data_IF_940087928423
#
_entry.id   IF_940087928423
#
_cell.length_a   1.000
_cell.length_b   1.000
_cell.length_c   1.000
_cell.angle_alpha   90.00
_cell.angle_beta   90.00
_cell.angle_gamma   90.00
#
_symmetry.space_group_name_H-M   'P 1'
#
loop_
_entity.id
_entity.type
_entity.pdbx_description
1 polymer ?
#
# COMPACT_ATOMS: atom_id res chain seq x y z
N UNK A 1 -41.20 -10.90 -30.53
CA UNK A 1 -41.72 -10.52 -29.25
C UNK A 1 -40.44 -11.04 -28.50
N UNK A 2 -39.45 -10.22 -27.62
CA UNK A 2 -38.39 -10.07 -26.56
C UNK A 2 -37.67 -11.58 -26.19
N UNK A 3 -36.21 -11.47 -27.11
CA UNK A 3 -34.97 -11.94 -26.69
C UNK A 3 -34.81 -11.25 -25.07
N UNK A 4 -34.79 -11.93 -24.42
CA UNK A 4 -33.28 -10.92 -23.24
C UNK A 4 -32.57 -12.64 -22.40
N UNK A 5 -31.91 -12.81 -23.20
CA UNK A 5 -30.74 -13.81 -22.03
C UNK A 5 -29.69 -13.32 -21.72
N UNK A 6 -29.69 -12.92 -20.69
CA UNK A 6 -28.60 -12.16 -19.60
C UNK A 6 -27.89 -13.52 -19.00
N UNK A 7 -26.42 -14.07 -19.53
CA UNK A 7 -25.79 -14.94 -19.55
C UNK A 7 -25.02 -14.47 -18.11
N UNK A 8 -24.86 -14.62 -17.15
CA UNK A 8 -24.37 -14.39 -15.94
C UNK A 8 -22.92 -15.01 -16.53
N UNK A 9 -22.09 -14.16 -16.85
CA UNK A 9 -20.96 -13.91 -17.08
C UNK A 9 -20.04 -13.99 -15.62
N UNK A 10 -20.05 -14.76 -14.60
CA UNK A 10 -19.14 -14.51 -13.74
C UNK A 10 -18.04 -15.50 -14.02
N UNK A 11 -17.09 -14.56 -14.03
CA UNK A 11 -15.82 -14.64 -14.73
C UNK A 11 -15.59 -15.76 -13.30
N UNK A 12 -14.36 -17.02 -13.13
CA UNK A 12 -13.79 -16.92 -12.25
C UNK A 12 -12.48 -16.31 -11.73
N UNK A 13 -12.91 -15.94 -10.52
CA UNK A 13 -12.17 -15.68 -9.64
C UNK A 13 -12.01 -16.63 -8.24
N UNK A 14 -10.93 -17.88 -8.30
CA UNK A 14 -11.49 -17.93 -7.12
C UNK A 14 -11.09 -16.70 -5.51
N UNK A 15 -11.47 -16.15 -5.95
CA UNK A 15 -11.59 -15.41 -4.38
C UNK A 15 -12.04 -16.23 -3.28
N UNK A 16 -11.15 -17.47 -2.84
CA UNK A 16 -11.02 -18.23 -1.61
C UNK A 16 -9.27 -18.55 -0.90
N UNK A 17 -9.12 -17.49 -1.33
CA UNK A 17 -6.96 -17.15 -0.38
C UNK A 17 -8.02 -16.78 0.94
N UNK A 18 -8.55 -16.65 1.58
CA UNK A 18 -9.10 -15.98 2.78
C UNK A 18 -10.02 -17.08 3.60
N UNK A 19 -9.91 -18.10 3.34
CA UNK A 19 -10.50 -19.15 4.63
C UNK A 19 -9.05 -20.16 4.72
N UNK A 20 -8.42 -19.70 5.55
CA UNK A 20 -7.05 -21.02 5.64
C UNK A 20 -7.00 -20.34 7.18
N UNK A 21 -6.96 -20.91 8.01
CA UNK A 21 -6.57 -20.85 9.11
C UNK A 21 -4.96 -21.56 9.46
N UNK A 22 -3.99 -20.87 9.00
CA UNK A 22 -3.08 -20.85 8.76
C UNK A 22 -2.46 -19.96 10.50
N UNK A 23 -1.99 -20.74 11.56
CA UNK A 23 -1.71 -20.03 12.52
C UNK A 23 -0.43 -19.54 12.29
N UNK A 24 0.14 -18.29 12.30
CA UNK A 24 1.68 -18.15 12.43
C UNK A 24 2.27 -17.05 10.80
N UNK A 25 1.49 -16.17 10.65
CA UNK A 25 1.83 -15.43 9.34
C UNK A 25 1.19 -14.04 9.64
N UNK A 26 1.42 -12.97 10.06
CA UNK A 26 1.15 -11.83 10.01
C UNK A 26 0.18 -11.09 8.63
N UNK A 27 -0.74 -10.70 8.98
CA UNK A 27 -2.15 -10.60 7.63
C UNK A 27 -0.62 -9.74 6.98
N UNK A 28 -0.84 -9.90 5.51
CA UNK A 28 -0.58 -9.19 4.55
C UNK A 28 -0.94 -7.97 4.47
N UNK A 29 0.01 -6.72 3.79
CA UNK A 29 0.02 -5.91 4.20
C UNK A 29 -0.14 -5.18 3.36
N UNK A 30 -1.58 -4.65 2.30
CA UNK A 30 -2.30 -3.88 1.00
C UNK A 30 -1.86 -2.31 1.18
N UNK A 31 -1.89 -1.99 -0.52
CA UNK A 31 -1.76 -0.69 -0.80
C UNK A 31 -3.75 0.15 0.31
N UNK A 32 -4.13 -0.90 0.51
CA UNK A 32 -5.65 -0.03 1.00
C UNK A 32 -5.08 -0.05 2.42
N UNK A 33 -4.32 -0.58 3.08
CA UNK A 33 -3.80 -0.73 4.22
C UNK A 33 -2.97 0.48 4.24
N UNK A 34 -1.84 0.56 3.65
CA UNK A 34 -0.99 2.02 3.81
C UNK A 34 -1.60 3.57 3.37
N UNK A 35 -2.61 3.14 2.44
CA UNK A 35 -3.32 4.59 2.48
C UNK A 35 -3.54 5.10 3.22
N UNK A 36 -5.06 4.13 4.04
CA UNK A 36 -5.16 4.49 5.29
C UNK A 36 -4.56 4.39 6.60
N UNK A 37 -3.33 4.00 6.80
CA UNK A 37 -2.47 4.59 7.65
C UNK A 37 -1.65 5.84 7.05
N UNK A 38 -1.32 5.99 6.46
CA UNK A 38 -1.12 7.37 5.52
C UNK A 38 -2.06 8.38 5.78
N UNK A 39 -3.25 8.57 5.65
CA UNK A 39 -4.31 8.96 6.14
C UNK A 39 -4.63 8.94 7.79
N UNK A 40 -4.57 8.05 8.20
CA UNK A 40 -4.59 8.45 9.55
C UNK A 40 -3.72 9.08 10.57
N UNK A 41 -2.33 9.32 9.81
CA UNK A 41 -0.96 10.09 10.30
C UNK A 41 -1.12 11.15 9.92
N UNK A 42 -2.22 11.65 9.65
CA UNK A 42 -2.59 13.33 8.95
C UNK A 42 -2.43 13.82 7.72
N UNK A 43 -1.83 12.36 6.63
CA UNK A 43 -2.49 12.93 5.25
C UNK A 43 -3.75 13.01 4.82
N UNK A 44 -4.40 14.07 4.75
CA UNK A 44 -6.02 14.19 4.67
C UNK A 44 -6.54 14.28 3.38
N UNK A 45 -5.49 14.14 2.44
CA UNK A 45 -6.07 14.04 0.84
C UNK A 45 -5.89 12.42 0.27
N UNK A 46 -7.06 12.10 0.60
CA UNK A 46 -7.30 10.23 0.14
C UNK A 46 -6.39 10.06 -1.20
N UNK A 47 -6.93 10.95 -2.28
CA UNK A 47 -5.90 10.22 -3.39
C UNK A 47 -4.45 10.31 -3.41
N UNK A 48 -4.09 11.38 -2.54
CA UNK A 48 -2.56 11.48 -2.46
C UNK A 48 -2.08 10.20 -1.53
N UNK A 49 -2.86 9.82 -0.80
CA UNK A 49 -2.78 8.55 0.39
C UNK A 49 -2.86 7.40 -0.53
N UNK A 50 -3.57 7.31 -1.22
CA UNK A 50 -3.64 5.89 -2.38
C UNK A 50 -2.72 5.75 -3.40
N UNK A 51 -2.29 7.13 -3.71
CA UNK A 51 -1.07 7.60 -5.03
C UNK A 51 0.24 7.07 -4.28
N UNK A 52 0.25 7.50 -3.02
CA UNK A 52 1.88 7.50 -2.08
C UNK A 52 1.85 6.02 -1.89
N UNK A 53 0.55 5.05 -1.02
CA UNK A 53 0.49 3.87 -1.24
C UNK A 53 0.80 2.90 -2.42
N UNK A 54 0.13 2.85 -3.56
CA UNK A 54 0.99 2.43 -4.47
C UNK A 54 2.29 1.85 -4.81
N UNK A 55 2.60 3.67 -5.28
CA UNK A 55 3.98 3.89 -4.89
C UNK A 55 4.99 2.75 -4.30
N UNK A 56 4.48 3.07 -3.07
CA UNK A 56 5.54 2.29 -1.92
C UNK A 56 5.06 0.62 -2.09
N UNK A 57 4.48 0.06 -2.50
CA UNK A 57 4.14 -1.02 -2.77
C UNK A 57 4.59 -1.83 -4.40
N UNK A 58 4.74 -0.84 -5.19
CA UNK A 58 4.94 -0.86 -6.59
C UNK A 58 6.77 -0.70 -6.73
N UNK A 59 7.26 -0.47 -6.24
CA UNK A 59 9.26 -0.06 -5.53
C UNK A 59 9.40 -0.99 -5.10
N UNK A 60 8.03 -2.42 -4.92
CA UNK A 60 8.72 -4.12 -3.85
C UNK A 60 9.39 -3.55 -2.60
N UNK A 61 8.49 -2.57 -1.97
CA UNK A 61 9.33 -2.92 -0.40
C UNK A 61 8.45 -4.18 0.49
N UNK A 62 9.31 -4.63 0.96
CA UNK A 62 9.25 -6.13 1.89
C UNK A 62 8.03 -6.04 2.82
N UNK A 63 7.10 -6.95 3.01
CA UNK A 63 5.77 -7.00 3.52
C UNK A 63 5.99 -6.64 5.11
N UNK A 64 7.29 -6.49 5.66
CA UNK A 64 7.96 -6.30 7.15
C UNK A 64 8.58 -5.05 7.24
N UNK A 65 8.68 -4.22 6.06
CA UNK A 65 8.72 -2.69 5.53
C UNK A 65 7.19 -2.07 5.96
N UNK A 66 6.42 -2.35 5.04
CA UNK A 66 5.53 -1.89 4.77
C UNK A 66 4.24 -2.20 6.08
N UNK A 67 4.20 -3.53 6.69
CA UNK A 67 4.26 -2.90 8.28
C UNK A 67 4.80 -2.29 9.37
N UNK A 68 5.93 -1.50 9.19
CA UNK A 68 6.67 -0.44 9.72
C UNK A 68 6.46 0.52 9.26
N UNK A 69 5.93 0.10 7.61
CA UNK A 69 5.30 1.55 7.31
C UNK A 69 3.78 2.34 7.84
N UNK A 70 3.10 1.24 8.14
CA UNK A 70 1.34 1.34 8.71
C UNK A 70 1.60 1.53 10.17
N UNK A 71 2.96 1.69 10.95
CA UNK A 71 2.94 1.73 12.49
C UNK A 71 2.39 3.21 12.46
N UNK A 72 1.77 3.77 13.13
CA UNK A 72 1.77 5.16 13.67
C UNK A 72 3.02 5.73 14.30
N UNK A 73 3.55 6.31 13.93
CA UNK A 73 4.76 7.08 14.45
C UNK A 73 6.19 7.15 13.37
N UNK A 74 6.27 5.30 12.96
CA UNK A 74 7.04 5.28 12.32
C UNK A 74 7.69 5.78 11.14
N UNK A 75 6.81 7.07 10.62
CA UNK A 75 7.68 7.52 9.48
C UNK A 75 8.27 8.96 9.94
N UNK A 76 8.97 8.99 11.31
CA UNK A 76 9.24 9.83 11.60
C UNK A 76 11.14 9.65 11.25
N UNK A 77 11.52 10.25 10.24
CA UNK A 77 12.49 10.24 10.07
C UNK A 77 13.31 9.96 11.23
N UNK A 78 14.31 9.04 11.45
CA UNK A 78 15.06 9.02 12.64
C UNK A 78 16.37 9.62 12.06
N UNK A 79 16.87 10.41 12.53
CA UNK A 79 18.43 11.18 12.57
C UNK A 79 19.23 10.36 11.62
N UNK A 80 19.19 9.06 11.38
CA UNK A 80 20.00 8.17 10.77
C UNK A 80 19.67 8.61 9.49
N UNK A 81 18.64 9.02 9.16
CA UNK A 81 17.94 9.02 7.56
C UNK A 81 17.38 8.02 6.87
N UNK A 82 17.77 6.59 8.20
CA UNK A 82 16.38 5.78 7.79
C UNK A 82 15.23 5.88 8.07
N UNK A 83 14.41 5.55 7.01
CA UNK A 83 12.91 5.51 7.77
C UNK A 83 12.52 4.51 8.82
N UNK A 84 12.41 4.77 10.13
CA UNK A 84 12.57 3.91 11.35
C UNK A 84 12.17 2.80 11.23
N UNK A 85 12.85 2.11 11.06
CA UNK A 85 13.09 0.65 11.61
C UNK A 85 13.03 0.05 10.24
N UNK A 86 13.20 0.39 8.64
CA UNK A 86 13.10 -0.16 7.76
C UNK A 86 14.70 -0.73 7.38
N UNK A 87 14.22 -2.28 6.70
CA UNK A 87 15.78 -2.60 6.42
C UNK A 87 16.68 -1.78 5.38
N UNK A 88 17.81 -2.03 5.32
CA UNK A 88 18.55 -0.83 3.85
C UNK A 88 18.40 -0.88 2.68
N UNK A 89 17.64 -1.87 2.49
CA UNK A 89 17.00 -2.28 0.96
C UNK A 89 15.42 -1.27 0.57
N UNK A 90 14.46 -1.91 1.92
CA UNK A 90 13.59 -1.19 2.41
C UNK A 90 13.08 0.33 2.31
N UNK A 91 14.49 0.74 2.73
CA UNK A 91 14.72 2.22 3.49
C UNK A 91 15.43 2.52 1.53
N UNK A 92 15.84 2.20 0.59
CA UNK A 92 16.18 3.19 -0.51
C UNK A 92 15.17 2.71 -1.48
N UNK A 93 14.50 1.68 -1.48
CA UNK A 93 12.95 1.41 -2.45
C UNK A 93 12.14 2.60 -1.55
N UNK A 94 11.48 2.85 -0.12
CA UNK A 94 10.97 3.90 0.51
C UNK A 94 11.41 5.38 -0.13
N UNK A 95 12.69 5.50 -0.44
CA UNK A 95 13.10 6.61 -0.65
C UNK A 95 13.31 7.21 -2.16
N UNK A 96 13.19 5.97 -2.81
CA UNK A 96 12.83 6.01 -4.43
C UNK A 96 11.02 6.42 -4.29
N UNK A 97 10.28 5.71 -3.58
CA UNK A 97 9.37 5.90 -4.17
C UNK A 97 8.78 6.82 -3.52
N UNK A 98 9.09 7.68 -2.28
CA UNK A 98 9.13 8.92 -2.17
C UNK A 98 9.14 10.04 -3.10
N UNK A 99 10.20 10.17 -3.77
CA UNK A 99 10.81 10.82 -5.05
C UNK A 99 10.15 10.78 -5.79
N UNK A 100 9.34 9.54 -6.38
CA UNK A 100 8.37 9.05 -7.24
C UNK A 100 6.58 9.68 -6.82
N UNK A 101 6.78 9.72 -5.80
CA UNK A 101 5.44 10.31 -5.09
C UNK A 101 5.30 12.30 -4.94
N UNK A 102 6.60 12.58 -4.82
CA UNK A 102 6.05 13.91 -4.75
C UNK A 102 6.46 14.64 -6.65
N UNK A 103 6.98 13.66 -6.97
CA UNK A 103 6.86 14.23 -8.67
C UNK A 103 5.45 13.67 -9.30
N UNK A 104 4.50 12.32 -8.79
CA UNK A 104 4.06 11.70 -9.50
C UNK A 104 2.58 12.05 -8.95
N UNK A 105 2.32 12.27 -7.47
CA UNK A 105 1.36 12.50 -6.84
C UNK A 105 0.98 13.84 -6.11
N UNK A 106 1.97 14.42 -5.82
CA UNK A 106 2.04 15.87 -5.42
C UNK A 106 2.30 16.97 -6.90
N UNK A 107 3.16 16.82 -7.57
CA UNK A 107 2.85 17.64 -8.65
C UNK A 107 2.09 17.32 -9.87
N UNK A 108 1.29 16.55 -9.68
CA UNK A 108 0.15 16.40 -10.04
C UNK A 108 -0.73 15.84 -9.77
N UNK A 109 -1.71 16.20 -8.73
CA UNK A 109 -2.77 15.71 -8.15
C UNK A 109 -3.81 14.89 -9.37
N UNK A 110 -4.27 14.39 -9.29
CA UNK A 110 -4.73 13.60 -10.15
C UNK A 110 -6.49 13.65 -9.92
#
# INVERSE_FOLDING_TARGET
>A
MRISLIAAVCIALPLLGACGSDKGSEPTITQADLSKSLQSSGLKDAKLADCAAKLYVDEGISQDGLRKMTKPGSNAQVADGSMGGLSKEDSDKARAATQKIATTCVASPQ
#
